data_IF_759862427605
#
_entry.id   IF_759862427605
#
_cell.length_a   1.000
_cell.length_b   1.000
_cell.length_c   1.000
_cell.angle_alpha   90.00
_cell.angle_beta   90.00
_cell.angle_gamma   90.00
#
_symmetry.space_group_name_H-M   'P 1'
#
loop_
_entity.id
_entity.type
_entity.pdbx_description
1 polymer ?
#
# COMPACT_ATOMS: atom_id res chain seq x y z
N UNK A 1 -8.76 -28.87 -2.91
CA UNK A 1 -7.86 -27.40 -2.35
C UNK A 1 -8.03 -26.69 -3.84
N UNK A 2 -8.90 -25.25 -3.66
CA UNK A 2 -8.89 -24.13 -4.35
C UNK A 2 -7.76 -23.76 -4.87
N UNK A 3 -7.23 -23.58 -5.94
CA UNK A 3 -6.43 -22.62 -6.78
C UNK A 3 -6.60 -21.54 -6.87
N UNK A 4 -6.92 -20.53 -6.03
CA UNK A 4 -7.23 -19.00 -6.48
C UNK A 4 -6.02 -18.66 -7.21
N UNK A 5 -6.38 -18.41 -8.36
CA UNK A 5 -5.15 -17.85 -9.56
C UNK A 5 -4.08 -16.95 -8.84
N UNK A 6 -3.12 -17.24 -9.17
CA UNK A 6 -1.82 -16.25 -8.38
C UNK A 6 -1.89 -15.10 -9.61
N UNK A 7 -2.59 -15.11 -10.64
CA UNK A 7 -2.95 -13.76 -11.32
C UNK A 7 -3.68 -12.92 -10.93
N UNK A 8 -4.72 -12.79 -9.93
CA UNK A 8 -5.51 -12.45 -9.48
C UNK A 8 -4.77 -11.18 -8.41
N UNK A 9 -3.66 -12.13 -7.76
CA UNK A 9 -3.03 -11.34 -6.29
C UNK A 9 -2.15 -10.56 -6.97
N UNK A 10 -1.68 -10.66 -8.20
CA UNK A 10 -0.36 -9.42 -9.26
C UNK A 10 -1.33 -8.30 -9.25
N UNK A 11 -2.82 -8.89 -9.79
CA UNK A 11 -3.53 -7.42 -10.20
C UNK A 11 -4.48 -6.37 -9.33
N UNK A 12 -4.29 -7.46 -8.07
CA UNK A 12 -4.52 -6.63 -6.68
C UNK A 12 -3.89 -5.73 -6.07
N UNK A 13 -2.39 -6.69 -6.04
CA UNK A 13 -0.99 -5.52 -5.87
C UNK A 13 -1.02 -4.48 -6.18
N UNK A 14 -0.99 -4.32 -8.06
CA UNK A 14 -1.15 -3.30 -8.92
C UNK A 14 -1.61 -2.52 -8.26
N UNK A 15 -3.44 -2.65 -8.24
CA UNK A 15 -4.39 -1.93 -7.50
C UNK A 15 -4.41 -0.88 -6.35
N UNK A 16 -3.49 -2.04 -5.25
CA UNK A 16 -2.93 -1.78 -3.66
C UNK A 16 -1.97 -0.37 -4.05
N UNK A 17 -0.77 -0.87 -5.00
CA UNK A 17 0.09 0.56 -5.36
C UNK A 17 -0.80 1.71 -5.95
N UNK A 18 -1.52 1.84 -6.63
CA UNK A 18 -2.17 2.76 -7.36
C UNK A 18 -2.88 3.69 -6.19
N UNK A 19 -3.54 2.93 -4.84
CA UNK A 19 -4.19 3.33 -4.34
C UNK A 19 -3.18 3.94 -2.69
N UNK A 20 -1.79 3.22 -2.74
CA UNK A 20 -1.11 3.63 -1.93
C UNK A 20 -0.24 5.20 -2.69
N UNK A 21 -0.09 5.29 -3.94
CA UNK A 21 0.26 6.20 -4.49
C UNK A 21 -0.42 7.56 -4.45
N UNK A 22 -1.61 7.16 -4.32
CA UNK A 22 -2.87 8.27 -4.89
C UNK A 22 -2.68 9.17 -3.23
N UNK A 23 -2.96 8.35 -2.19
CA UNK A 23 -2.67 8.24 -0.86
C UNK A 23 -1.19 9.02 -0.34
N UNK A 24 -0.19 8.34 -0.95
CA UNK A 24 1.14 9.46 -0.57
C UNK A 24 0.95 10.63 -1.09
N UNK A 25 0.68 11.05 -2.25
CA UNK A 25 0.36 12.60 -3.11
C UNK A 25 -0.30 13.45 -1.81
N UNK A 26 -0.98 12.79 -0.75
CA UNK A 26 -2.14 13.82 -0.08
C UNK A 26 -1.22 13.71 1.10
N UNK A 27 -0.57 12.96 2.13
CA UNK A 27 -0.04 12.78 2.94
C UNK A 27 1.70 13.69 3.03
N UNK A 28 2.34 13.69 1.68
CA UNK A 28 3.14 14.93 1.04
C UNK A 28 2.78 16.36 1.20
N UNK A 29 1.28 16.72 1.02
CA UNK A 29 0.97 18.05 1.60
C UNK A 29 0.89 18.35 2.89
N UNK A 30 0.57 17.33 3.67
CA UNK A 30 0.69 17.42 4.68
C UNK A 30 2.44 17.33 5.87
N UNK A 31 2.90 17.18 4.74
CA UNK A 31 4.43 17.02 5.30
C UNK A 31 5.04 15.82 6.06
N UNK A 32 4.26 14.50 5.31
CA UNK A 32 4.46 12.63 5.81
C UNK A 32 4.95 12.16 4.30
N UNK A 33 4.98 10.90 4.70
CA UNK A 33 4.95 10.35 3.65
C UNK A 33 4.50 9.21 4.04
N UNK A 34 4.23 8.02 2.71
CA UNK A 34 4.05 6.75 2.95
C UNK A 34 4.90 5.41 2.02
N UNK A 35 5.35 4.76 2.82
CA UNK A 35 5.87 3.32 2.19
C UNK A 35 4.70 2.03 2.15
N UNK A 36 5.14 1.51 1.24
CA UNK A 36 4.47 0.23 0.95
C UNK A 36 5.96 -0.36 1.50
N UNK A 37 5.22 -1.43 2.51
CA UNK A 37 6.56 -2.45 3.51
C UNK A 37 6.17 -3.97 2.46
N UNK A 38 5.04 -4.77 2.79
CA UNK A 38 4.86 -5.86 2.67
C UNK A 38 3.38 -6.31 2.70
N UNK A 39 2.67 -7.32 2.01
CA UNK A 39 1.66 -7.83 2.00
C UNK A 39 1.35 -9.03 2.37
N UNK A 40 1.27 -9.15 4.09
CA UNK A 40 0.77 -10.26 4.36
C UNK A 40 -0.42 -10.87 4.47
N UNK A 41 -0.81 -12.22 3.99
CA UNK A 41 -1.99 -12.60 3.60
C UNK A 41 -3.16 -11.43 2.97
N UNK A 42 -3.59 -11.08 3.66
CA UNK A 42 -4.86 -10.11 3.77
C UNK A 42 -4.90 -8.55 4.41
N UNK A 43 -3.50 -8.47 4.82
CA UNK A 43 -3.19 -6.84 5.56
C UNK A 43 -2.06 -6.73 4.74
N UNK A 44 -2.27 -5.51 3.78
CA UNK A 44 -1.06 -4.41 3.35
C UNK A 44 -0.60 -3.72 4.60
N UNK A 45 0.53 -3.80 4.71
CA UNK A 45 1.75 -3.22 5.96
C UNK A 45 2.02 -1.98 5.23
N UNK A 46 2.30 -0.77 5.45
CA UNK A 46 2.06 0.76 5.08
C UNK A 46 3.17 1.05 6.61
N UNK A 47 4.42 1.73 5.77
CA UNK A 47 4.82 2.31 7.18
C UNK A 47 4.86 4.34 6.25
N UNK A 48 3.96 4.61 7.64
CA UNK A 48 4.45 6.08 7.53
C UNK A 48 5.46 6.55 7.78
N UNK A 49 5.53 8.03 7.08
CA UNK A 49 7.19 8.80 7.78
C UNK A 49 6.92 10.36 7.92
N UNK A 50 7.68 10.83 8.07
CA UNK A 50 7.67 12.54 8.38
C UNK A 50 6.22 13.04 9.47
N UNK A 51 6.71 13.97 9.39
CA UNK A 51 6.03 15.03 9.85
C UNK A 51 4.74 14.87 10.57
N UNK A 52 3.89 14.44 9.80
CA UNK A 52 2.33 14.18 10.46
C UNK A 52 2.53 12.73 10.64
N UNK A 53 3.78 12.45 11.65
CA UNK A 53 3.82 11.08 12.35
C UNK A 53 3.94 11.19 13.57
N UNK A 54 3.89 12.83 14.27
CA UNK A 54 5.13 12.94 15.35
C UNK A 54 4.05 13.66 16.41
#
# INVERSE_FOLDING_TARGET
MRRRSMETIEKDIEKIKQIIDTERAKYAGLGGDIEFVDIQQKTVRIRPTGFCWR
#
